data_IF_579882164730
#
_entry.id   IF_579882164730
#
_cell.length_a   1.000
_cell.length_b   1.000
_cell.length_c   1.000
_cell.angle_alpha   90.00
_cell.angle_beta   90.00
_cell.angle_gamma   90.00
#
_symmetry.space_group_name_H-M   'P 1'
#
loop_
_entity.id
_entity.type
_entity.pdbx_description
1 polymer ?
#
# COMPACT_ATOMS: atom_id res chain seq x y z
N UNK A 1 -6.58 -15.11 23.02
CA UNK A 1 -5.73 -14.26 22.41
C UNK A 1 -5.32 -15.02 21.19
N UNK A 2 -6.82 -15.17 20.35
CA UNK A 2 -6.89 -15.79 19.28
C UNK A 2 -5.69 -15.60 17.83
N UNK A 3 -5.81 -14.04 17.48
CA UNK A 3 -5.52 -13.41 16.18
C UNK A 3 -3.76 -13.07 16.25
N UNK A 4 -2.84 -12.92 17.03
CA UNK A 4 -1.47 -12.19 16.98
C UNK A 4 -1.02 -12.58 15.58
N UNK A 5 -1.35 -13.75 15.57
CA UNK A 5 -0.35 -14.50 13.92
C UNK A 5 -1.10 -13.86 12.68
N UNK A 6 -2.69 -13.60 13.15
CA UNK A 6 -3.04 -13.13 11.59
C UNK A 6 -2.65 -11.54 11.57
N UNK A 7 -2.65 -11.08 12.45
CA UNK A 7 -1.98 -9.21 12.53
C UNK A 7 -1.21 -9.12 11.87
N UNK A 8 0.22 -10.03 12.74
CA UNK A 8 1.86 -10.12 12.15
C UNK A 8 1.72 -10.53 10.43
N UNK A 9 0.86 -11.35 10.27
CA UNK A 9 0.93 -11.55 9.07
C UNK A 9 0.44 -10.94 7.59
N UNK A 10 -0.93 -10.07 8.37
CA UNK A 10 -1.79 -9.23 7.89
C UNK A 10 -0.86 -7.85 7.54
N UNK A 11 -0.03 -7.36 8.92
CA UNK A 11 1.18 -6.39 8.54
C UNK A 11 1.89 -6.72 7.54
N UNK A 12 2.92 -8.04 7.57
CA UNK A 12 3.53 -8.48 6.82
C UNK A 12 2.92 -8.23 5.12
N UNK A 13 1.93 -8.74 5.14
CA UNK A 13 1.28 -8.88 3.34
C UNK A 13 1.51 -6.90 3.13
N UNK A 14 1.02 -6.37 3.72
CA UNK A 14 0.08 -4.67 3.31
C UNK A 14 2.25 -3.74 3.28
N UNK A 15 2.74 -4.27 3.78
CA UNK A 15 3.90 -3.72 4.17
C UNK A 15 5.30 -4.09 3.15
N UNK A 16 5.30 -5.32 3.53
CA UNK A 16 6.68 -6.13 3.28
C UNK A 16 6.23 -7.04 1.28
N UNK A 17 5.11 -7.09 1.03
CA UNK A 17 5.31 -8.27 0.25
C UNK A 17 4.90 -7.70 -1.23
N UNK A 18 5.68 -7.53 -2.03
CA UNK A 18 5.51 -6.92 -3.30
C UNK A 18 4.75 -7.23 -4.27
N UNK A 19 3.63 -6.87 -4.93
CA UNK A 19 2.60 -7.40 -5.95
C UNK A 19 3.13 -7.13 -7.26
N UNK A 20 3.50 -8.60 -8.00
CA UNK A 20 3.66 -8.32 -9.29
C UNK A 20 2.24 -7.46 -10.07
N UNK A 21 0.90 -7.20 -10.01
CA UNK A 21 -0.06 -7.02 -10.14
C UNK A 21 -0.01 -5.42 -10.06
N UNK A 22 0.61 -4.80 -8.67
CA UNK A 22 0.96 -3.15 -8.03
C UNK A 22 2.10 -2.85 -8.82
N UNK A 23 2.57 -3.63 -10.06
CA UNK A 23 4.45 -2.73 -10.45
C UNK A 23 5.32 -3.08 -9.68
N UNK A 24 5.20 -4.15 -9.29
CA UNK A 24 6.32 -4.98 -7.52
C UNK A 24 5.70 -4.01 -6.28
N UNK A 25 5.04 -3.33 -6.14
CA UNK A 25 4.84 -2.56 -4.96
C UNK A 25 4.19 -3.42 -4.00
N UNK A 26 4.02 -3.18 -2.47
CA UNK A 26 2.85 -3.47 -1.57
C UNK A 26 2.34 -2.62 -2.05
N UNK A 27 0.97 -3.22 -1.34
CA UNK A 27 -0.44 -2.48 -1.08
C UNK A 27 -0.61 -0.91 -0.26
N UNK A 28 0.40 -1.14 0.26
CA UNK A 28 0.33 0.28 1.42
C UNK A 28 0.89 1.55 0.37
N UNK A 29 2.41 1.16 -0.63
CA UNK A 29 2.97 1.86 -1.45
C UNK A 29 2.21 2.52 -2.38
N UNK A 30 1.50 1.30 -2.99
CA UNK A 30 0.66 1.64 -3.95
C UNK A 30 -0.42 2.57 -3.76
N UNK A 31 -1.07 2.84 -2.44
CA UNK A 31 -1.69 3.82 -2.13
C UNK A 31 -0.86 4.93 -1.64
N UNK A 32 -0.21 5.14 -1.11
CA UNK A 32 0.67 5.99 -1.07
C UNK A 32 0.88 7.40 -2.14
N UNK A 33 1.70 6.15 -3.33
CA UNK A 33 1.76 7.00 -4.55
C UNK A 33 0.36 7.46 -5.47
N UNK A 34 -0.79 6.79 -5.43
CA UNK A 34 -1.66 7.24 -5.82
C UNK A 34 -2.62 8.75 -4.94
N UNK A 35 -2.07 8.60 -3.54
CA UNK A 35 -2.42 10.09 -3.21
C UNK A 35 -1.52 11.14 -3.58
N UNK A 36 0.06 10.61 -4.16
CA UNK A 36 0.94 11.69 -4.34
C UNK A 36 0.26 12.46 -5.97
N UNK A 37 -0.18 11.33 -6.68
CA UNK A 37 -0.26 12.14 -7.81
C UNK A 37 -1.56 12.26 -7.99
N UNK A 38 -2.30 12.21 -6.64
CA UNK A 38 -3.86 13.06 -6.69
C UNK A 38 -3.91 14.47 -5.76
N UNK A 39 -2.31 15.09 -5.49
CA UNK A 39 -1.85 16.21 -4.79
C UNK A 39 -1.56 16.85 -6.53
N UNK A 40 -0.78 16.28 -7.91
CA UNK A 40 -0.26 16.66 -8.45
C UNK A 40 -1.59 17.65 -9.26
N UNK A 41 -2.55 16.72 -9.50
CA UNK A 41 -4.14 16.94 -9.97
C UNK A 41 -5.02 18.72 -9.68
N UNK A 42 -4.25 18.90 -8.68
CA UNK A 42 -4.78 20.42 -7.22
C UNK A 42 -3.98 21.69 -8.24
N UNK A 43 -3.38 21.85 -9.87
CA UNK A 43 -3.23 23.08 -10.20
C UNK A 43 -4.10 23.61 -11.19
N UNK A 44 -4.95 24.26 -10.43
CA UNK A 44 -6.06 25.08 -10.81
C UNK A 44 -5.65 25.86 -12.26
N UNK A 45 -5.91 25.58 -13.61
CA UNK A 45 -5.54 26.97 -14.65
C UNK A 45 -6.92 27.77 -14.68
#
# INVERSE_FOLDING_TARGET
ELNQALLEWEKVYNTIRPHQALGYLTPLEFLEQQKDNKREEVMCH
#
